data_IF_900579464611
#
_entry.id   IF_900579464611
#
_cell.length_a   1.000
_cell.length_b   1.000
_cell.length_c   1.000
_cell.angle_alpha   90.00
_cell.angle_beta   90.00
_cell.angle_gamma   90.00
#
_symmetry.space_group_name_H-M   'P 1'
#
loop_
_entity.id
_entity.type
_entity.pdbx_description
1 polymer ?
#
# COMPACT_ATOMS: atom_id res chain seq x y z
N UNK A 1 -16.43 -45.33 23.83
CA UNK A 1 -16.06 -44.91 23.24
C UNK A 1 -15.20 -43.43 23.18
N UNK A 2 -14.13 -43.61 23.26
CA UNK A 2 -13.13 -42.95 23.87
C UNK A 2 -12.87 -41.34 23.32
N UNK A 3 -13.08 -40.65 24.50
CA UNK A 3 -12.91 -38.58 23.79
C UNK A 3 -12.32 -38.55 23.32
N UNK A 4 -10.77 -38.91 23.64
CA UNK A 4 -9.28 -38.57 22.59
C UNK A 4 -9.97 -38.36 21.69
N UNK A 5 -10.39 -39.64 20.78
CA UNK A 5 -10.83 -39.88 19.15
C UNK A 5 -11.60 -39.15 18.77
N UNK A 6 -12.51 -38.41 19.38
CA UNK A 6 -13.73 -37.56 19.23
C UNK A 6 -13.55 -36.53 19.19
N UNK A 7 -11.90 -36.16 20.21
CA UNK A 7 -11.23 -34.90 20.14
C UNK A 7 -10.74 -34.54 18.77
N UNK A 8 -10.05 -36.01 18.48
CA UNK A 8 -9.12 -36.03 17.31
C UNK A 8 -9.57 -35.57 15.74
N UNK A 9 -10.70 -36.27 16.17
CA UNK A 9 -11.35 -36.39 14.58
C UNK A 9 -12.11 -34.94 14.65
N UNK A 10 -12.63 -34.13 15.63
CA UNK A 10 -13.31 -32.62 16.00
C UNK A 10 -11.88 -31.66 15.55
N UNK A 11 -10.47 -32.30 15.89
CA UNK A 11 -9.37 -31.48 15.99
C UNK A 11 -8.73 -31.58 14.20
N UNK A 12 -8.61 -32.58 13.59
CA UNK A 12 -9.10 -32.86 12.15
C UNK A 12 -10.00 -32.23 11.08
N UNK A 13 -11.07 -32.39 11.20
CA UNK A 13 -12.20 -31.75 10.93
C UNK A 13 -12.15 -29.97 11.26
N UNK A 14 -12.19 -29.81 12.05
CA UNK A 14 -11.62 -28.21 12.02
C UNK A 14 -10.40 -27.79 11.41
N UNK A 15 -9.38 -28.41 11.22
CA UNK A 15 -7.97 -28.06 10.58
C UNK A 15 -8.94 -28.59 8.90
N UNK A 16 -9.43 -29.09 8.82
CA UNK A 16 -9.45 -30.04 7.10
C UNK A 16 -10.89 -28.73 6.82
N UNK A 17 -12.14 -28.54 7.57
CA UNK A 17 -12.64 -27.69 7.38
C UNK A 17 -13.04 -26.19 7.97
N UNK A 18 -12.01 -25.94 8.63
CA UNK A 18 -11.77 -24.07 8.51
C UNK A 18 -11.54 -23.97 7.05
N UNK A 19 -12.76 -23.84 6.44
CA UNK A 19 -13.39 -23.19 4.83
C UNK A 19 -12.51 -21.81 5.30
N UNK A 20 -11.16 -21.50 4.73
CA UNK A 20 -10.80 -20.31 3.79
C UNK A 20 -11.85 -19.83 3.53
N UNK A 21 -12.01 -18.91 3.26
CA UNK A 21 -13.51 -18.20 2.63
C UNK A 21 -12.68 -18.48 0.82
N UNK A 22 -13.94 -19.32 0.03
CA UNK A 22 -12.91 -19.26 -1.20
C UNK A 22 -12.84 -18.40 -1.77
N UNK A 23 -11.06 -18.45 -2.16
CA UNK A 23 -10.36 -17.27 -3.09
C UNK A 23 -10.79 -17.11 -4.04
N UNK A 24 -11.59 -15.66 -4.55
CA UNK A 24 -11.97 -15.29 -5.42
C UNK A 24 -10.98 -14.50 -6.49
N UNK A 25 -10.49 -15.37 -7.60
CA UNK A 25 -9.53 -14.32 -8.12
C UNK A 25 -10.41 -13.20 -9.01
N UNK A 26 -10.40 -12.06 -8.60
CA UNK A 26 -11.07 -10.60 -9.46
C UNK A 26 -9.53 -9.78 -9.45
N UNK A 27 -8.79 -10.02 -10.75
CA UNK A 27 -8.00 -8.69 -11.21
C UNK A 27 -7.73 -7.42 -10.79
N UNK A 28 -7.21 -6.61 -10.00
CA UNK A 28 -6.93 -5.70 -9.31
C UNK A 28 -5.59 -4.99 -10.50
N UNK A 29 -5.38 -3.14 -10.20
CA UNK A 29 -4.77 -2.41 -10.38
C UNK A 29 -4.40 -1.39 -9.46
N UNK A 30 -2.78 -1.46 -9.38
CA UNK A 30 -2.27 -0.26 -8.66
C UNK A 30 -1.97 0.91 -9.61
N UNK A 31 -1.67 0.72 -10.84
CA UNK A 31 -1.19 1.69 -11.56
C UNK A 31 -1.22 1.67 -12.78
N UNK A 32 -0.85 2.51 -13.96
CA UNK A 32 -1.92 2.13 -15.21
C UNK A 32 -1.08 0.87 -16.33
N UNK A 33 -2.15 0.45 -17.06
CA UNK A 33 -1.94 -0.83 -17.96
C UNK A 33 -0.67 -0.35 -18.65
N UNK A 34 -0.13 -1.94 -18.76
CA UNK A 34 1.14 -2.21 -19.70
C UNK A 34 1.10 -2.85 -20.15
N UNK A 35 2.20 -3.60 -20.93
CA UNK A 35 2.24 -5.21 -21.94
C UNK A 35 3.79 -5.24 -21.83
N UNK A 36 3.69 -6.36 -21.40
CA UNK A 36 5.56 -7.03 -21.37
C UNK A 36 5.73 -6.79 -23.08
N UNK A 37 6.83 -6.23 -23.56
CA UNK A 37 7.41 -5.93 -24.82
C UNK A 37 8.84 -7.16 -24.56
N UNK A 38 9.73 -7.41 -23.70
CA UNK A 38 10.17 -8.61 -22.92
C UNK A 38 10.42 -8.50 -21.63
N UNK A 39 11.51 -9.34 -21.03
CA UNK A 39 11.68 -9.45 -20.01
C UNK A 39 12.21 -8.18 -19.38
N UNK A 40 12.74 -7.38 -19.77
CA UNK A 40 12.72 -5.88 -18.94
C UNK A 40 12.07 -4.75 -19.43
N UNK A 41 11.22 -5.09 -20.38
CA UNK A 41 10.54 -3.59 -21.19
C UNK A 41 8.97 -4.07 -20.98
N UNK A 42 8.54 -3.24 -20.49
CA UNK A 42 7.19 -2.77 -21.01
C UNK A 42 6.62 -1.67 -21.68
N UNK A 43 5.73 -1.65 -22.29
CA UNK A 43 4.96 -0.85 -23.46
C UNK A 43 3.67 -0.34 -22.38
N UNK A 44 3.46 1.24 -21.87
CA UNK A 44 2.63 1.34 -21.37
C UNK A 44 1.21 1.99 -22.17
N UNK A 45 0.24 1.96 -22.16
CA UNK A 45 -1.04 1.27 -22.54
C UNK A 45 -1.69 2.66 -22.13
N UNK A 46 -1.71 3.40 -20.76
CA UNK A 46 -2.78 4.43 -20.71
C UNK A 46 -1.83 5.19 -19.88
N UNK A 47 -2.37 6.48 -19.68
CA UNK A 47 -2.02 7.93 -18.84
C UNK A 47 -1.18 8.47 -19.63
N UNK A 48 -0.43 9.60 -19.00
CA UNK A 48 0.33 10.54 -20.16
C UNK A 48 1.77 9.94 -20.91
N UNK A 49 1.98 9.01 -20.65
CA UNK A 49 2.82 8.03 -21.13
C UNK A 49 2.77 7.20 -22.08
N UNK A 50 1.44 6.60 -22.48
CA UNK A 50 0.84 5.93 -23.24
C UNK A 50 1.64 5.74 -24.59
N UNK A 51 2.06 4.60 -25.26
CA UNK A 51 2.89 4.17 -26.30
C UNK A 51 4.46 4.20 -26.39
N UNK A 52 4.54 4.80 -24.97
CA UNK A 52 6.22 4.80 -24.21
C UNK A 52 6.50 3.60 -23.87
N UNK A 53 7.98 3.34 -24.01
CA UNK A 53 8.57 1.68 -23.80
C UNK A 53 9.63 2.38 -22.60
N UNK A 54 9.23 1.62 -21.59
CA UNK A 54 9.45 1.57 -20.16
C UNK A 54 10.47 0.54 -19.93
N UNK A 55 11.59 0.64 -19.23
CA UNK A 55 12.60 -0.40 -19.01
C UNK A 55 12.85 -0.48 -17.96
N UNK A 56 12.50 -1.78 -16.86
CA UNK A 56 12.88 -2.25 -15.54
C UNK A 56 13.24 -2.87 -15.33
N UNK A 57 14.60 -3.03 -14.48
CA UNK A 57 15.89 -3.92 -14.22
C UNK A 57 15.47 -3.90 -12.54
N UNK A 58 15.23 -5.70 -12.02
CA UNK A 58 15.08 -5.70 -10.53
C UNK A 58 16.41 -5.98 -10.65
N UNK A 59 17.24 -5.45 -8.99
CA UNK A 59 18.53 -6.20 -8.45
C UNK A 59 18.17 -6.49 -7.44
N UNK A 60 18.32 -7.76 -7.10
CA UNK A 60 17.88 -8.97 -5.71
C UNK A 60 19.06 -9.53 -5.04
N UNK A 61 19.47 -8.75 -4.13
CA UNK A 61 20.67 -9.54 -3.14
C UNK A 61 20.23 -10.27 -1.44
N UNK A 62 20.41 -11.01 -0.84
CA UNK A 62 20.08 -11.39 0.15
C UNK A 62 19.37 -10.70 1.14
N UNK A 63 19.81 -9.52 1.42
CA UNK A 63 18.72 -8.52 2.61
C UNK A 63 18.36 -7.05 1.25
N UNK A 64 18.60 -6.97 0.59
CA UNK A 64 17.75 -6.39 -0.02
C UNK A 64 17.14 -6.07 -1.43
N UNK A 65 16.61 -5.70 -2.48
CA UNK A 65 15.59 -5.53 -3.73
C UNK A 65 15.59 -4.18 -4.12
N UNK A 66 15.98 -3.79 -5.35
CA UNK A 66 15.88 -2.58 -5.75
C UNK A 66 15.11 -2.78 -7.48
N UNK A 67 14.40 -1.35 -7.81
CA UNK A 67 13.84 -1.39 -9.07
C UNK A 67 14.06 -0.37 -9.34
N UNK A 68 14.66 -0.41 -10.79
CA UNK A 68 15.23 0.78 -11.52
C UNK A 68 14.33 0.71 -12.63
N UNK A 69 13.40 2.23 -12.79
CA UNK A 69 13.02 2.16 -13.88
C UNK A 69 13.62 3.63 -14.81
N UNK A 70 14.03 3.08 -16.57
CA UNK A 70 14.65 3.67 -17.09
C UNK A 70 13.42 4.08 -18.28
N UNK A 71 13.52 5.65 -18.70
CA UNK A 71 12.86 6.02 -20.05
C UNK A 71 14.13 6.71 -21.22
N UNK A 72 14.27 6.20 -22.32
CA UNK A 72 15.11 7.40 -23.51
C UNK A 72 16.28 6.69 -22.91
N UNK A 73 16.89 5.46 -21.99
CA UNK A 73 18.01 5.11 -21.40
C UNK A 73 18.50 6.41 -20.23
N UNK A 74 17.27 7.08 -19.93
CA UNK A 74 17.93 7.92 -18.46
C UNK A 74 17.19 7.08 -17.34
N UNK A 75 17.31 7.18 -16.64
CA UNK A 75 16.86 6.76 -15.41
C UNK A 75 15.95 7.65 -14.27
N UNK A 76 14.81 6.90 -14.53
CA UNK A 76 13.70 8.15 -13.68
C UNK A 76 12.96 7.66 -12.67
N UNK A 77 13.00 6.51 -12.38
CA UNK A 77 12.89 6.28 -11.05
C UNK A 77 13.33 5.10 -9.90
N UNK A 78 13.31 4.87 -8.97
CA UNK A 78 14.09 3.96 -8.20
C UNK A 78 13.02 3.40 -7.01
N UNK A 79 12.86 2.11 -7.25
CA UNK A 79 12.10 2.00 -5.73
C UNK A 79 13.06 0.80 -4.75
N UNK A 80 13.36 0.79 -3.05
CA UNK A 80 14.27 0.23 -2.11
C UNK A 80 13.32 -0.38 -1.28
N UNK A 81 13.82 -1.42 -1.92
CA UNK A 81 13.23 -2.62 -0.62
C UNK A 81 13.62 -3.72 0.34
N UNK A 82 14.14 -3.31 1.52
CA UNK A 82 14.55 -4.05 2.82
C UNK A 82 14.34 -5.49 2.54
N UNK A 83 15.25 -6.48 2.35
CA UNK A 83 14.53 -8.08 3.08
C UNK A 83 14.93 -8.52 4.35
N UNK A 84 14.03 -8.36 5.43
CA UNK A 84 14.22 -8.25 7.27
C UNK A 84 13.10 -9.19 7.16
N UNK A 85 12.92 -10.72 7.78
CA UNK A 85 14.37 -11.76 7.96
C UNK A 85 14.64 -11.59 6.34
N UNK A 86 15.87 -11.92 6.12
CA UNK A 86 16.39 -12.33 4.47
C UNK A 86 15.44 -13.30 4.12
N UNK A 87 14.98 -13.88 2.74
CA UNK A 87 14.50 -14.18 1.77
C UNK A 87 13.15 -14.47 2.24
N UNK A 88 12.43 -13.50 3.84
CA UNK A 88 11.05 -13.37 3.85
C UNK A 88 10.47 -12.33 4.07
N UNK A 89 11.19 -11.26 4.76
CA UNK A 89 10.19 -9.90 5.21
C UNK A 89 10.30 -9.35 3.80
N UNK A 90 9.63 -8.53 3.47
CA UNK A 90 9.61 -7.28 2.25
C UNK A 90 8.92 -5.69 2.62
N UNK A 91 10.12 -5.47 3.05
CA UNK A 91 9.78 -3.76 3.63
C UNK A 91 10.05 -2.91 2.17
N UNK A 92 8.80 -1.76 2.02
CA UNK A 92 9.18 -0.76 0.85
C UNK A 92 9.69 0.29 1.75
N UNK A 93 10.71 1.02 1.72
CA UNK A 93 10.94 2.19 2.38
C UNK A 93 10.78 3.12 1.58
N UNK A 94 11.09 3.42 0.43
CA UNK A 94 10.74 4.45 -0.78
C UNK A 94 11.18 3.98 -1.75
N UNK A 95 10.65 5.25 -2.59
CA UNK A 95 10.21 5.10 -4.11
C UNK A 95 10.40 6.50 -4.63
N UNK A 96 11.63 6.59 -5.34
CA UNK A 96 12.10 7.99 -5.50
C UNK A 96 11.51 7.98 -7.32
N UNK A 97 10.48 8.72 -7.89
CA UNK A 97 10.75 9.26 -9.31
C UNK A 97 10.73 10.68 -9.14
N UNK A 98 11.52 10.80 -10.52
CA UNK A 98 11.87 12.36 -10.84
C UNK A 98 10.89 13.22 -11.27
N UNK A 99 10.87 14.42 -10.64
CA UNK A 99 9.90 15.25 -10.49
C UNK A 99 8.94 15.64 -12.31
N UNK A 100 9.36 15.44 -13.29
CA UNK A 100 8.61 15.60 -14.50
C UNK A 100 7.89 14.30 -14.46
N UNK A 101 8.23 13.02 -13.99
CA UNK A 101 7.80 11.42 -14.42
C UNK A 101 6.72 11.54 -13.32
N UNK A 102 6.83 12.31 -11.85
CA UNK A 102 5.72 12.35 -11.11
C UNK A 102 4.33 11.90 -11.39
N UNK A 103 3.51 11.54 -10.66
CA UNK A 103 1.95 11.15 -11.08
C UNK A 103 1.47 10.74 -12.47
N UNK A 104 2.21 9.54 -13.01
CA UNK A 104 2.38 8.80 -14.45
C UNK A 104 2.26 7.68 -14.04
N UNK A 105 2.51 6.92 -12.65
CA UNK A 105 2.21 5.85 -12.30
C UNK A 105 3.61 4.83 -12.06
N UNK A 106 4.65 5.59 -12.59
CA UNK A 106 5.89 4.72 -12.54
C UNK A 106 6.22 4.06 -11.17
N UNK A 107 5.60 5.03 -10.07
CA UNK A 107 5.71 4.64 -8.06
C UNK A 107 5.23 3.13 -8.09
N UNK A 108 4.21 3.04 -9.04
CA UNK A 108 3.12 1.99 -8.64
C UNK A 108 3.21 0.76 -9.60
N UNK A 109 3.97 1.18 -10.59
CA UNK A 109 4.55 0.00 -11.96
C UNK A 109 6.04 -0.63 -10.59
N UNK A 110 6.53 0.15 -10.39
CA UNK A 110 8.19 0.00 -9.90
C UNK A 110 7.60 -1.09 -8.68
N UNK A 111 6.63 -0.82 -8.00
CA UNK A 111 6.53 -1.37 -6.67
C UNK A 111 5.80 -2.90 -7.44
N UNK A 112 4.73 -2.75 -8.21
CA UNK A 112 4.04 -3.90 -9.03
C UNK A 112 5.18 -5.19 -9.11
N UNK A 113 6.21 -4.60 -9.89
CA UNK A 113 7.44 -5.07 -10.47
C UNK A 113 8.01 -6.09 -9.01
N UNK A 114 8.57 -5.17 -7.61
CA UNK A 114 9.32 -5.76 -7.26
C UNK A 114 8.85 -6.52 -6.04
N UNK A 115 7.14 -6.39 -5.81
CA UNK A 115 6.41 -6.98 -5.10
C UNK A 115 6.80 -8.62 -6.15
N UNK A 116 5.95 -8.73 -6.87
CA UNK A 116 6.08 -9.53 -7.87
C UNK A 116 7.05 -10.65 -8.03
N UNK A 117 8.00 -10.02 -7.98
CA UNK A 117 9.24 -10.63 -8.09
C UNK A 117 9.75 -11.33 -7.26
N UNK A 118 9.85 -10.52 -5.97
CA UNK A 118 9.73 -11.52 -4.57
C UNK A 118 8.79 -12.49 -4.22
N UNK A 119 7.45 -12.17 -4.29
CA UNK A 119 6.66 -13.41 -4.28
C UNK A 119 7.08 -14.24 -5.44
N UNK A 120 7.34 -14.13 -6.09
CA UNK A 120 7.57 -15.21 -7.31
C UNK A 120 8.76 -15.91 -6.90
N UNK A 121 9.96 -15.57 -6.22
CA UNK A 121 11.17 -16.30 -5.78
C UNK A 121 11.09 -17.15 -4.21
N UNK A 122 10.53 -16.40 -3.27
CA UNK A 122 10.42 -16.98 -2.14
C UNK A 122 9.66 -17.85 -1.75
N UNK A 123 9.46 -18.51 -0.72
CA UNK A 123 8.86 -19.78 -0.46
C UNK A 123 7.50 -19.30 0.86
N UNK A 124 8.38 -18.19 1.65
CA UNK A 124 7.35 -17.47 2.30
C UNK A 124 7.51 -15.72 2.81
N UNK A 125 6.85 -15.01 2.81
CA UNK A 125 6.80 -13.82 2.62
C UNK A 125 5.88 -13.05 3.49
N UNK A 126 6.23 -11.91 4.17
CA UNK A 126 5.51 -11.00 4.94
C UNK A 126 5.74 -9.54 4.49
N UNK A 127 5.12 -8.74 4.05
CA UNK A 127 5.06 -7.26 3.84
C UNK A 127 4.60 -6.51 4.71
N UNK A 128 5.48 -5.42 4.77
CA UNK A 128 5.13 -4.04 5.35
C UNK A 128 6.18 -2.51 4.31
N UNK A 129 5.56 -1.48 4.80
CA UNK A 129 5.62 -0.35 4.05
C UNK A 129 5.84 0.76 5.04
N UNK A 130 7.34 0.89 5.08
CA UNK A 130 7.90 2.00 6.44
C UNK A 130 7.84 3.23 5.47
N UNK A 131 6.85 4.32 5.89
CA UNK A 131 6.50 5.81 5.66
C UNK A 131 7.91 6.31 6.36
N UNK A 132 8.58 7.16 5.43
CA UNK A 132 10.34 7.89 6.22
C UNK A 132 9.44 9.14 6.86
N UNK A 133 9.60 9.21 7.80
CA UNK A 133 9.51 10.01 8.83
C UNK A 133 10.50 11.62 8.79
N UNK A 134 10.94 12.67 7.59
CA UNK A 134 11.45 13.37 7.81
C UNK A 134 10.22 14.75 8.53
N UNK A 135 10.44 14.43 9.66
CA UNK A 135 10.57 15.77 10.66
C UNK A 135 11.65 16.01 11.64
N UNK A 136 11.63 17.00 11.29
CA UNK A 136 13.00 17.72 12.85
C UNK A 136 12.09 18.31 13.19
N UNK A 137 12.31 17.42 14.62
CA UNK A 137 10.76 18.03 16.08
C UNK A 137 10.94 19.61 16.29
N UNK A 138 11.82 20.04 15.86
CA UNK A 138 11.79 21.88 15.61
C UNK A 138 10.84 22.51 14.56
N UNK A 139 10.80 21.96 13.26
CA UNK A 139 9.89 22.23 12.02
C UNK A 139 8.35 22.01 12.63
N UNK A 140 7.81 23.64 12.88
CA UNK A 140 6.23 23.95 12.67
C UNK A 140 5.35 22.98 12.13
N UNK A 141 6.44 22.95 10.57
CA UNK A 141 5.93 23.03 9.09
C UNK A 141 5.99 21.56 9.10
N UNK A 142 4.42 21.26 9.45
CA UNK A 142 3.98 19.19 9.20
C UNK A 142 3.83 19.48 7.61
N UNK A 143 4.56 18.90 7.15
CA UNK A 143 4.46 18.76 5.54
C UNK A 143 3.70 17.75 5.38
N UNK A 144 2.54 17.46 4.43
CA UNK A 144 1.96 16.06 3.77
C UNK A 144 3.47 15.61 3.00
N UNK A 145 3.49 14.29 3.50
CA UNK A 145 4.66 13.16 2.86
C UNK A 145 4.42 12.25 2.41
N UNK A 146 4.40 10.93 1.67
CA UNK A 146 4.59 9.77 1.02
C UNK A 146 3.27 9.63 0.71
N UNK A 147 2.22 10.58 0.12
CA UNK A 147 0.95 10.82 -0.89
C UNK A 147 0.95 9.39 -1.95
N UNK A 148 2.24 9.49 -2.09
CA UNK A 148 2.03 8.38 -3.67
C UNK A 148 2.11 6.61 -3.07
N UNK A 149 3.01 6.22 -2.01
CA UNK A 149 3.39 5.53 -1.03
C UNK A 149 2.06 4.84 -0.74
N UNK A 150 1.62 5.85 0.05
CA UNK A 150 -0.07 6.08 0.92
C UNK A 150 -1.24 4.99 -0.16
N UNK A 151 -1.23 5.84 -1.34
CA UNK A 151 -2.29 5.29 -2.42
C UNK A 151 -1.86 4.08 -2.34
N UNK A 152 -0.17 3.92 -3.11
CA UNK A 152 0.06 2.28 -3.04
C UNK A 152 -0.20 1.42 -2.28
N UNK A 153 0.10 1.90 -0.74
CA UNK A 153 -0.32 0.98 0.33
C UNK A 153 -1.66 0.45 0.64
N UNK A 154 -2.40 1.41 0.28
CA UNK A 154 -4.35 0.92 0.35
C UNK A 154 -4.37 0.39 -0.89
N UNK A 155 -4.44 1.12 -2.35
CA UNK A 155 -4.63 -0.11 -3.21
C UNK A 155 -4.29 -1.48 -3.32
N UNK A 156 -2.98 -2.09 -2.31
CA UNK A 156 -2.77 -2.97 -2.49
C UNK A 156 -2.95 -3.89 -1.13
N UNK A 157 -4.09 -3.22 -0.07
CA UNK A 157 -4.82 -3.60 0.99
C UNK A 157 -4.09 -3.80 1.88
N UNK A 158 -3.08 -2.76 2.30
CA UNK A 158 -2.31 -2.67 3.03
C UNK A 158 -3.06 -1.86 4.14
N UNK A 159 -2.72 -1.68 5.38
CA UNK A 159 -3.50 -1.19 6.73
C UNK A 159 -2.14 -0.68 7.54
N UNK A 160 -2.60 0.45 8.37
CA UNK A 160 -1.64 1.01 9.45
C UNK A 160 -1.30 0.13 10.14
N UNK A 161 -0.20 0.13 10.85
CA UNK A 161 0.20 -0.72 11.93
C UNK A 161 -0.48 -0.41 13.05
N UNK A 162 -0.81 0.77 13.39
CA UNK A 162 -1.36 1.28 14.72
C UNK A 162 -3.38 1.16 14.12
N UNK A 163 -4.10 0.88 15.36
CA UNK A 163 -5.22 0.79 15.59
C UNK A 163 -6.02 1.76 15.56
N UNK A 164 -6.33 2.44 14.27
CA UNK A 164 -7.14 3.18 13.26
C UNK A 164 -8.62 3.54 14.37
N UNK A 165 -9.02 2.12 14.51
CA UNK A 165 -10.68 2.23 15.24
C UNK A 165 -10.45 3.08 16.83
N UNK A 166 -9.55 2.93 16.89
CA UNK A 166 -8.98 3.45 18.65
C UNK A 166 -8.63 4.91 17.97
N UNK A 167 -7.40 4.94 17.69
CA UNK A 167 -7.28 6.42 17.47
C UNK A 167 -8.12 7.73 16.86
N UNK A 168 -8.74 7.39 15.73
CA UNK A 168 -9.68 8.35 15.54
C UNK A 168 -11.28 8.35 15.82
N UNK A 169 -11.54 7.63 17.03
CA UNK A 169 -12.71 7.49 17.46
C UNK A 169 -13.11 9.21 17.88
N UNK A 170 -14.36 9.80 17.88
CA UNK A 170 -14.32 11.34 18.51
C UNK A 170 -13.74 11.58 19.68
N UNK A 171 -14.24 10.98 20.67
CA UNK A 171 -13.64 11.22 21.85
C UNK A 171 -11.65 11.61 22.33
N UNK A 172 -11.20 10.97 21.02
CA UNK A 172 -9.99 10.88 21.50
C UNK A 172 -9.38 11.78 20.11
N UNK A 173 -10.30 12.44 18.92
CA UNK A 173 -10.11 13.87 18.54
C UNK A 173 -10.25 15.03 19.34
N UNK A 174 -8.85 15.75 19.57
CA UNK A 174 -8.78 16.80 20.20
C UNK A 174 -8.78 18.23 18.98
N UNK A 175 -8.44 18.07 17.78
CA UNK A 175 -8.82 19.03 16.64
C UNK A 175 -8.14 18.58 15.53
N UNK A 176 -9.27 19.48 14.29
CA UNK A 176 -8.66 18.51 12.80
C UNK A 176 -8.33 20.05 12.28
N UNK A 177 -7.27 20.14 11.62
CA UNK A 177 -7.02 21.17 10.79
C UNK A 177 -6.74 20.78 9.41
N UNK A 178 -7.19 21.64 8.44
CA UNK A 178 -7.16 21.53 7.06
C UNK A 178 -5.36 21.93 7.07
N UNK A 179 -4.69 21.34 6.22
CA UNK A 179 -3.83 22.21 5.52
C UNK A 179 -3.71 22.06 4.05
N UNK A 180 -3.55 23.55 3.24
CA UNK A 180 -3.72 23.62 1.90
C UNK A 180 -2.89 22.69 1.27
N UNK A 181 -3.40 22.61 0.25
CA UNK A 181 -2.70 22.09 -1.18
C UNK A 181 -1.05 22.84 -0.68
N UNK A 182 -0.28 22.01 -1.25
CA UNK A 182 1.36 22.94 -1.83
C UNK A 182 2.02 22.37 -2.67
N UNK A 183 2.90 22.80 -3.68
CA UNK A 183 3.46 22.25 -4.76
C UNK A 183 2.24 21.09 -5.53
N UNK A 184 2.80 20.12 -5.34
CA UNK A 184 2.35 18.40 -5.91
C UNK A 184 1.80 17.69 -5.26
N UNK A 185 1.18 18.26 -3.93
CA UNK A 185 0.82 17.79 -2.94
C UNK A 185 -0.47 18.08 -2.50
N UNK A 186 -1.70 17.36 -2.51
CA UNK A 186 -3.40 17.59 -2.43
C UNK A 186 -3.65 17.96 -1.35
N UNK A 187 -4.14 18.78 -0.77
CA UNK A 187 -4.57 19.04 0.79
C UNK A 187 -4.73 18.01 1.70
N UNK A 188 -4.58 18.43 3.21
CA UNK A 188 -4.44 17.16 3.55
C UNK A 188 -5.36 17.77 5.45
N UNK A 189 -5.52 16.69 6.23
CA UNK A 189 -5.95 16.67 7.09
C UNK A 189 -4.68 16.52 8.57
N UNK A 190 -4.55 17.73 9.40
CA UNK A 190 -3.64 17.42 10.51
C UNK A 190 -4.79 17.02 11.56
N UNK A 191 -4.99 15.76 12.19
CA UNK A 191 -5.55 15.43 12.91
C UNK A 191 -5.03 15.59 14.01
N UNK A 192 -5.48 15.83 15.24
CA UNK A 192 -4.45 16.08 16.89
C UNK A 192 -5.36 14.92 17.45
N UNK A 193 -4.97 13.69 17.84
CA UNK A 193 -4.89 12.86 18.99
C UNK A 193 -4.73 13.20 20.09
N UNK A 194 -5.44 12.69 21.14
CA UNK A 194 -5.16 12.53 22.94
C UNK A 194 -4.18 11.28 23.14
N UNK A 195 -4.29 10.48 22.67
CA UNK A 195 -3.17 9.31 22.88
C UNK A 195 -1.84 9.23 21.34
N UNK A 196 -0.93 8.81 21.94
CA UNK A 196 0.26 8.25 20.69
C UNK A 196 -0.52 7.88 19.62
N UNK A 197 0.53 8.04 18.31
CA UNK A 197 1.13 9.31 18.09
C UNK A 197 -0.16 10.39 18.21
N UNK A 198 0.47 11.53 18.29
CA UNK A 198 -0.51 12.82 19.24
C UNK A 198 -1.27 13.69 17.51
N UNK A 199 -0.49 13.14 16.45
CA UNK A 199 -0.76 13.98 15.46
C UNK A 199 -0.60 12.96 14.14
N UNK A 200 -1.84 12.79 13.31
CA UNK A 200 -1.72 12.06 12.19
C UNK A 200 -2.27 12.86 10.76
N UNK A 201 -1.20 12.75 10.27
CA UNK A 201 -0.97 13.25 8.89
C UNK A 201 -2.31 12.62 7.70
N UNK A 202 -3.36 13.14 7.27
CA UNK A 202 -3.84 12.05 6.22
C UNK A 202 -4.64 13.37 5.09
N UNK A 203 -4.47 12.39 3.98
CA UNK A 203 -5.29 12.67 2.48
C UNK A 203 -6.67 12.03 2.35
N UNK A 204 -7.57 12.13 1.79
CA UNK A 204 -8.50 11.58 1.35
C UNK A 204 -8.52 11.25 -0.01
N UNK A 205 -9.05 10.27 -0.27
CA UNK A 205 -9.19 9.31 -1.65
C UNK A 205 -10.66 9.34 -2.10
N UNK A 206 -10.74 9.75 -3.04
CA UNK A 206 -12.36 9.97 -3.95
C UNK A 206 -12.89 8.41 -4.00
N UNK A 207 -13.41 8.06 -3.77
CA UNK A 207 -14.68 7.22 -3.52
C UNK A 207 -14.41 6.35 -4.73
N UNK A 208 -14.52 7.22 -6.09
CA UNK A 208 -14.77 6.27 -7.24
C UNK A 208 -13.13 6.22 -7.63
N UNK A 209 -12.02 6.69 -7.89
CA UNK A 209 -10.98 6.75 -8.47
C UNK A 209 -10.06 6.34 -7.57
N UNK A 210 -10.31 5.96 -6.23
CA UNK A 210 -9.08 6.16 -5.62
C UNK A 210 -7.91 6.82 -5.42
N UNK A 211 -7.82 7.53 -5.72
CA UNK A 211 -6.94 9.17 -6.40
C UNK A 211 -7.10 9.88 -5.30
N UNK A 212 -6.44 10.74 -4.46
CA UNK A 212 -5.97 11.80 -4.20
C UNK A 212 -6.91 12.89 -4.17
N UNK A 213 -8.03 13.90 -3.65
CA UNK A 213 -8.64 14.44 -3.75
C UNK A 213 -7.87 15.89 -3.66
N UNK A 214 -7.83 16.40 -4.57
CA UNK A 214 -7.42 18.01 -4.30
C UNK A 214 -8.44 19.50 -4.59
N UNK A 215 -9.69 18.69 -4.28
CA UNK A 215 -10.72 19.90 -3.62
C UNK A 215 -10.63 20.43 -2.25
N UNK A 216 -10.06 21.48 -2.00
CA UNK A 216 -10.58 21.95 -0.95
C UNK A 216 -11.85 21.63 0.16
N UNK A 217 -12.47 22.25 -1.07
CA UNK A 217 -13.94 22.01 -0.39
C UNK A 217 -14.22 20.47 0.17
N UNK A 218 -13.61 19.32 -0.24
CA UNK A 218 -14.41 18.28 0.25
C UNK A 218 -13.93 18.34 1.76
N UNK A 219 -12.33 18.72 2.25
CA UNK A 219 -11.92 18.70 3.45
C UNK A 219 -12.73 19.52 4.62
N UNK A 220 -12.96 20.71 4.09
CA UNK A 220 -14.22 21.49 4.91
C UNK A 220 -15.72 20.72 5.28
N UNK A 221 -15.95 19.98 4.45
CA UNK A 221 -17.05 19.09 4.35
C UNK A 221 -17.26 17.88 5.64
N UNK A 222 -15.86 17.17 5.33
CA UNK A 222 -15.34 16.37 6.21
C UNK A 222 -14.95 16.72 7.50
N UNK A 223 -14.56 17.93 7.89
CA UNK A 223 -14.46 18.07 8.90
C UNK A 223 -15.53 19.10 10.05
N UNK A 224 -16.86 18.98 9.22
CA UNK A 224 -17.69 19.59 10.19
C UNK A 224 -18.42 18.33 11.05
N UNK A 225 -18.11 17.30 10.67
CA UNK A 225 -18.64 15.77 12.17
C UNK A 225 -17.47 15.25 11.80
N UNK A 226 -16.71 14.91 13.16
CA UNK A 226 -15.97 13.92 13.88
C UNK A 226 -15.80 12.49 13.26
N UNK A 227 -17.59 11.95 12.98
CA UNK A 227 -17.89 10.43 12.66
C UNK A 227 -17.78 9.94 11.47
N UNK A 228 -17.77 11.39 10.71
CA UNK A 228 -18.00 11.33 9.01
C UNK A 228 -16.57 10.82 8.73
N UNK A 229 -15.31 11.31 9.17
CA UNK A 229 -14.03 10.88 9.20
C UNK A 229 -13.79 9.76 9.61
N UNK A 230 -14.62 9.32 10.89
CA UNK A 230 -13.99 8.10 11.66
C UNK A 230 -14.53 6.92 10.44
N UNK A 231 -15.86 6.82 10.38
CA UNK A 231 -16.05 6.31 8.84
C UNK A 231 -15.46 6.56 7.84
N UNK A 232 -14.92 7.03 7.25
CA UNK A 232 -14.29 7.57 5.96
C UNK A 232 -13.29 6.59 6.21
N UNK A 233 -12.14 6.65 7.36
CA UNK A 233 -11.20 5.73 7.61
C UNK A 233 -11.59 4.52 7.59
N UNK A 234 -12.45 4.11 8.25
CA UNK A 234 -12.58 2.47 8.24
C UNK A 234 -13.22 2.21 6.83
N UNK A 235 -13.55 2.74 6.07
CA UNK A 235 -14.31 2.42 4.46
C UNK A 235 -12.71 2.45 3.42
N UNK A 236 -11.31 2.91 4.15
CA UNK A 236 -10.05 3.09 3.47
C UNK A 236 -10.49 4.30 2.64
N UNK A 237 -11.09 5.51 3.16
CA UNK A 237 -11.01 6.71 1.85
C UNK A 237 -10.18 7.85 2.89
N UNK A 238 -9.59 7.40 3.89
CA UNK A 238 -8.32 8.55 4.08
C UNK A 238 -7.04 7.63 4.35
N UNK A 239 -5.99 8.37 4.23
CA UNK A 239 -4.64 7.55 4.20
C UNK A 239 -4.04 8.23 5.22
N UNK A 240 -3.31 7.53 5.91
CA UNK A 240 -2.25 8.55 6.76
C UNK A 240 -1.02 8.12 6.54
N UNK A 241 -0.87 9.42 6.22
CA UNK A 241 1.11 9.58 5.33
C UNK A 241 1.66 9.51 6.32
N UNK A 242 1.50 9.82 7.58
CA UNK A 242 2.58 9.52 8.34
C UNK A 242 3.41 8.89 9.54
N UNK A 243 2.45 7.40 8.95
CA UNK A 243 2.08 6.00 9.31
C UNK A 243 2.93 4.73 8.72
N UNK A 244 3.34 3.65 9.66
CA UNK A 244 3.83 2.71 8.80
C UNK A 244 2.72 2.00 8.57
N UNK A 245 2.73 1.18 7.64
CA UNK A 245 1.87 0.08 7.09
C UNK A 245 2.15 -1.44 6.89
N UNK A 246 1.39 -2.59 7.56
CA UNK A 246 1.56 -3.77 6.69
C UNK A 246 0.59 -4.50 6.31
N UNK A 247 0.61 -5.73 5.40
CA UNK A 247 -0.10 -6.44 4.51
C UNK A 247 -0.64 -7.31 6.05
N UNK A 248 -2.00 -7.28 6.20
CA UNK A 248 -2.79 -8.13 7.48
C UNK A 248 -3.76 -8.96 6.45
N UNK A 249 -4.66 -10.03 7.27
CA UNK A 249 -5.86 -10.80 6.35
C UNK A 249 -6.57 -10.67 5.64
N UNK A 250 -7.50 -9.40 6.13
CA UNK A 250 -8.25 -8.80 5.40
C UNK A 250 -7.78 -8.41 4.15
N UNK A 251 -6.15 -7.68 3.83
CA UNK A 251 -5.90 -7.00 2.58
C UNK A 251 -5.10 -8.56 1.64
N UNK A 252 -5.04 -9.53 1.98
CA UNK A 252 -4.17 -10.59 1.50
C UNK A 252 -5.02 -10.62 0.01
N UNK A 253 -6.07 -11.03 -0.24
CA UNK A 253 -6.94 -11.40 -1.54
C UNK A 253 -6.63 -10.10 -2.48
N UNK A 254 -6.77 -8.92 -1.98
CA UNK A 254 -6.72 -7.62 -2.77
C UNK A 254 -5.45 -7.44 -3.25
N UNK A 255 -4.37 -7.54 -2.36
CA UNK A 255 -2.92 -7.28 -2.91
C UNK A 255 -2.89 -8.60 -3.75
N UNK A 256 -2.83 -10.07 -3.53
CA UNK A 256 -2.71 -10.81 -4.46
C UNK A 256 -3.34 -10.93 -5.82
N UNK A 257 -4.18 -10.65 -5.77
CA UNK A 257 -5.26 -9.93 -6.88
C UNK A 257 -5.00 -9.12 -7.70
N UNK A 258 -3.97 -7.96 -6.75
CA UNK A 258 -3.83 -6.87 -7.92
C UNK A 258 -2.14 -7.20 -8.31
N UNK A 259 -1.25 -8.64 -8.07
CA UNK A 259 0.15 -8.78 -8.55
C UNK A 259 -0.13 -9.85 -9.13
N UNK A 260 -0.59 -10.82 -9.38
CA UNK A 260 -0.84 -11.87 -10.32
C UNK A 260 -1.50 -11.47 -11.46
N UNK A 261 -0.97 -12.06 -12.78
CA UNK A 261 -1.66 -12.40 -13.96
C UNK A 261 -2.95 -13.31 -14.20
N UNK A 262 -2.65 -14.24 -13.30
CA UNK A 262 -3.82 -15.44 -13.53
C UNK A 262 -4.41 -15.87 -12.40
N UNK A 263 -5.35 -16.71 -12.18
CA UNK A 263 -5.55 -17.19 -10.85
C UNK A 263 -4.59 -18.41 -10.19
N UNK A 264 -4.02 -19.25 -10.99
CA UNK A 264 -2.94 -19.75 -10.91
C UNK A 264 -2.05 -19.50 -10.02
N UNK A 265 -1.14 -18.04 -10.21
CA UNK A 265 -0.65 -17.26 -9.78
C UNK A 265 -0.71 -16.51 -8.32
N UNK A 266 -1.90 -16.33 -8.57
CA UNK A 266 -2.79 -15.80 -7.55
C UNK A 266 -2.90 -16.53 -6.21
N UNK A 267 -3.15 -18.02 -6.52
CA UNK A 267 -3.51 -19.05 -5.22
C UNK A 267 -1.90 -19.41 -5.14
N UNK A 268 -0.58 -18.82 -5.40
CA UNK A 268 0.34 -19.33 -5.56
C UNK A 268 0.82 -18.31 -4.46
N UNK A 269 1.07 -17.18 -5.01
CA UNK A 269 0.99 -15.79 -4.16
C UNK A 269 0.70 -15.94 -2.98
N UNK A 270 -0.87 -16.41 -2.86
CA UNK A 270 -1.97 -16.18 -1.41
C UNK A 270 -1.37 -17.63 -0.41
N UNK A 271 -0.63 -18.32 -0.88
CA UNK A 271 0.13 -19.53 0.08
C UNK A 271 1.29 -18.93 0.23
N UNK A 272 2.03 -17.99 -0.85
CA UNK A 272 3.26 -17.69 0.08
C UNK A 272 3.49 -16.70 1.43
N UNK A 273 2.06 -15.71 1.30
CA UNK A 273 2.08 -14.82 2.29
C UNK A 273 1.84 -15.59 3.41
N UNK A 274 2.87 -15.12 4.62
CA UNK A 274 2.60 -15.21 5.91
C UNK A 274 2.49 -14.38 6.83
N UNK A 275 2.24 -14.57 8.14
CA UNK A 275 2.22 -13.60 9.41
C UNK A 275 1.14 -11.90 8.70
N UNK A 276 0.33 -12.66 8.48
CA UNK A 276 -1.10 -11.64 8.22
C UNK A 276 -2.57 -11.83 9.00
#
# INVERSE_FOLDING_TARGET
MNLAFIDAIRSFFRRTFLREQPFVFNPGRIGPRFDWVDHETIRLREGSLAGRELRLATEILPDKASVFARLDGQQIGRAYIERDPPGKGVVLWDIAVKEGFRRKGIASIMTYVGFRELLSIQETATFRIRMMRLMKPAERNVELQNVGIGVIGNRLGFTPEFDLDRLLRPENIVGIEILPAKDDFPPSFKVVIRTFPLVLIAFVLDPDTLKPVDDFRTYVKLTKDETTIYNWVRRGLIVIGNGNYQLRRNGLDQFVNHLATDEYEARVFRRRVRGV
#
